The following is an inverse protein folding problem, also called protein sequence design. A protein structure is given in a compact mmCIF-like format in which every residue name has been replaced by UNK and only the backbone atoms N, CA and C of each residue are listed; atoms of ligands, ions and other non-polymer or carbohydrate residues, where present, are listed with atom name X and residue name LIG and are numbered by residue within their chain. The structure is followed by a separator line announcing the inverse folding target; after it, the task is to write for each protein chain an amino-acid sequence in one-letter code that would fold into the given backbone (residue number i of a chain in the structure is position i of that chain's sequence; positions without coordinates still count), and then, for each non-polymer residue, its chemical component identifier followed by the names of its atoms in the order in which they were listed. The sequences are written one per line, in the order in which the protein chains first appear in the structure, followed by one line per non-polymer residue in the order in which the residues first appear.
data_IF_384770286366
#
_entry.id   IF_384770286366
#
_cell.length_a   1.000
_cell.length_b   1.000
_cell.length_c   1.000
_cell.angle_alpha   90.00
_cell.angle_beta   90.00
_cell.angle_gamma   90.00
#
_symmetry.space_group_name_H-M   'P 1'
#
loop_
_entity.id
_entity.type
_entity.pdbx_description
1 polymer ?
#
# COMPACT_ATOMS: atom_id res chain seq x y z
N UNK A 1 10.05 14.95 4.92
CA UNK A 1 9.00 15.57 6.38
C UNK A 1 7.93 16.04 5.18
N UNK A 2 7.11 14.89 4.42
CA UNK A 2 5.62 15.32 3.60
C UNK A 2 4.50 14.83 4.80
N UNK A 3 4.48 15.63 5.32
CA UNK A 3 3.01 15.20 5.29
C UNK A 3 1.98 15.31 4.75
N UNK A 4 1.09 14.35 5.20
CA UNK A 4 -0.05 13.90 3.95
C UNK A 4 -0.51 15.35 3.46
N UNK A 5 -0.33 15.54 1.85
CA UNK A 5 -0.98 16.43 1.36
C UNK A 5 -2.25 15.48 0.53
N UNK A 6 -3.30 16.46 1.17
CA UNK A 6 -4.62 15.89 0.17
C UNK A 6 -4.19 15.58 -1.02
N UNK A 7 -4.21 14.42 -1.96
CA UNK A 7 -3.90 14.29 -3.08
C UNK A 7 -5.40 14.75 -4.32
N UNK A 8 -5.27 15.97 -4.69
CA UNK A 8 -6.66 15.99 -5.66
C UNK A 8 -6.81 15.15 -7.16
N UNK A 9 -7.96 14.39 -6.78
CA UNK A 9 -8.58 13.67 -7.45
C UNK A 9 -8.88 12.11 -6.20
N UNK A 10 -9.91 11.54 -7.07
CA UNK A 10 -10.19 10.19 -6.56
C UNK A 10 -8.98 9.14 -6.97
N UNK A 11 -7.88 9.31 -5.61
CA UNK A 11 -6.79 8.73 -6.03
C UNK A 11 -7.18 7.12 -5.40
N UNK A 12 -7.65 6.21 -6.61
CA UNK A 12 -7.85 5.02 -5.47
C UNK A 12 -6.59 4.24 -5.40
N UNK A 13 -6.32 3.95 -3.84
CA UNK A 13 -5.58 3.39 -4.43
C UNK A 13 -5.21 1.24 -4.31
N UNK A 14 -6.29 0.80 -4.58
CA UNK A 14 -6.68 -0.23 -5.41
C UNK A 14 -6.22 -0.33 -6.84
N UNK A 15 -6.54 0.94 -7.38
CA UNK A 15 -6.02 0.79 -8.38
C UNK A 15 -4.55 1.32 -9.00
N UNK A 16 -3.84 2.23 -8.06
CA UNK A 16 -2.44 1.91 -8.39
C UNK A 16 -1.49 0.46 -8.06
N UNK A 17 -1.70 0.06 -7.05
CA UNK A 17 -1.92 -1.37 -6.63
C UNK A 17 -1.94 -2.01 -8.07
N UNK A 18 -2.92 -2.34 -8.33
CA UNK A 18 -3.39 -2.85 -9.82
C UNK A 18 -2.41 -2.69 -10.84
N UNK A 19 -1.95 -1.50 -11.25
CA UNK A 19 -1.07 -0.92 -11.93
C UNK A 19 0.49 -1.33 -11.41
N UNK A 20 0.74 -1.34 -10.43
CA UNK A 20 2.09 -0.88 -10.17
C UNK A 20 2.34 -2.98 -10.06
N UNK A 21 1.61 -3.35 -9.96
CA UNK A 21 1.48 -4.85 -9.96
C UNK A 21 1.69 -5.24 -11.38
N UNK A 22 1.33 -4.85 -12.21
CA UNK A 22 1.56 -5.18 -13.70
C UNK A 22 2.54 -4.88 -13.97
N UNK A 23 3.33 -3.76 -13.56
CA UNK A 23 4.71 -3.55 -14.21
C UNK A 23 5.53 -4.43 -13.45
N UNK A 24 4.94 -5.40 -12.30
CA UNK A 24 5.75 -6.68 -11.88
C UNK A 24 6.53 -6.31 -10.65
N UNK A 25 5.91 -5.42 -9.70
CA UNK A 25 6.53 -5.40 -8.10
C UNK A 25 5.41 -6.22 -7.46
N UNK A 26 6.96 -7.01 -6.85
CA UNK A 26 6.61 -8.40 -6.22
C UNK A 26 5.58 -8.43 -4.99
N UNK A 27 5.59 -7.41 -3.79
CA UNK A 27 5.18 -7.27 -2.76
C UNK A 27 4.71 -5.93 -3.03
N UNK A 28 2.97 -5.29 -2.32
CA UNK A 28 2.43 -4.37 -2.50
C UNK A 28 2.38 -3.81 -0.95
N UNK A 29 2.37 -3.14 -0.14
CA UNK A 29 2.02 -2.51 1.45
C UNK A 29 1.37 -1.60 1.46
N UNK A 30 0.08 -1.27 1.88
CA UNK A 30 -0.63 0.16 1.86
C UNK A 30 -0.82 0.58 3.78
N UNK A 31 0.05 1.26 3.68
CA UNK A 31 0.01 1.80 5.16
C UNK A 31 -0.82 3.19 5.56
N UNK A 32 -1.86 3.09 6.38
CA UNK A 32 -2.76 4.63 6.55
C UNK A 32 -2.88 4.67 7.74
N UNK A 33 -3.20 5.77 8.48
CA UNK A 33 -3.66 6.16 9.50
C UNK A 33 -4.90 5.40 9.99
N UNK A 34 -6.06 5.17 8.51
CA UNK A 34 -7.27 4.87 9.06
C UNK A 34 -7.60 3.60 8.20
N UNK A 35 -7.30 2.45 8.30
CA UNK A 35 -7.31 1.42 7.48
C UNK A 35 -8.60 0.68 7.31
N UNK A 36 -9.86 0.57 8.18
CA UNK A 36 -10.71 0.50 7.92
C UNK A 36 -11.66 1.37 7.01
N UNK A 37 -11.11 2.48 6.64
CA UNK A 37 -11.63 3.31 5.71
C UNK A 37 -11.90 2.85 4.43
N UNK A 38 -11.60 1.45 4.14
CA UNK A 38 -11.23 0.98 2.96
C UNK A 38 -12.00 -0.68 3.00
N UNK A 39 -13.62 -0.84 2.55
CA UNK A 39 -14.76 -1.84 2.73
C UNK A 39 -13.70 -3.25 2.10
N UNK A 40 -14.40 -4.22 2.81
CA UNK A 40 -13.12 -5.36 2.67
C UNK A 40 -13.61 -6.08 0.81
N UNK A 41 -14.58 -5.41 0.53
CA UNK A 41 -14.90 -5.39 -1.31
C UNK A 41 -13.57 -4.84 -1.95
N UNK A 42 -12.80 -3.88 -1.37
CA UNK A 42 -11.92 -3.00 -2.00
C UNK A 42 -11.15 -4.12 -3.03
N UNK A 43 -11.04 -3.58 -4.11
CA UNK A 43 -10.60 -4.37 -4.96
C UNK A 43 -8.98 -5.03 -5.11
N UNK A 44 -8.13 -4.80 -4.37
CA UNK A 44 -6.84 -4.79 -4.21
C UNK A 44 -5.89 -5.63 -5.42
N UNK A 45 -4.94 -5.04 -5.75
CA UNK A 45 -4.01 -6.06 -6.74
C UNK A 45 -4.02 -7.25 -5.49
N UNK A 46 -3.65 -8.57 -6.31
CA UNK A 46 -3.10 -9.86 -5.38
C UNK A 46 -2.18 -9.52 -4.37
N UNK A 47 -2.18 -10.13 -3.18
CA UNK A 47 -1.07 -10.23 -2.20
C UNK A 47 -1.40 -8.71 -1.89
N UNK A 48 -1.48 -7.63 -1.83
CA UNK A 48 -1.74 -6.40 -1.35
C UNK A 48 -2.38 -6.32 0.43
N UNK A 49 -1.27 -5.76 1.11
CA UNK A 49 -1.77 -5.89 2.35
C UNK A 49 -1.91 -4.46 3.23
N UNK A 50 -3.16 -4.21 3.87
CA UNK A 50 -3.16 -2.70 4.49
C UNK A 50 -3.22 -2.67 6.08
N UNK A 51 -2.18 -2.20 6.62
CA UNK A 51 -1.89 -1.67 8.15
C UNK A 51 -1.68 -0.40 7.99
N UNK A 52 -2.05 -0.38 9.40
CA UNK A 52 -2.36 0.95 10.19
C UNK A 52 -0.22 1.69 10.23
N UNK A 53 -0.22 3.14 10.62
CA UNK A 53 0.56 3.92 9.99
C UNK A 53 1.58 3.73 11.43
N UNK A 54 0.98 3.14 12.03
CA UNK A 54 1.87 2.23 14.01
C UNK A 54 3.07 1.74 13.21
N UNK A 55 2.16 1.04 12.67
CA UNK A 55 2.85 -0.24 11.83
C UNK A 55 4.55 -0.24 10.74
N UNK A 56 4.38 0.94 10.81
CA UNK A 56 5.43 1.56 9.57
C UNK A 56 6.80 0.90 9.99
N UNK A 57 7.24 0.82 10.87
CA UNK A 57 8.73 0.05 11.08
C UNK A 57 8.39 -1.19 10.88
N UNK A 58 7.54 -2.08 11.31
CA UNK A 58 7.54 -2.95 11.24
C UNK A 58 6.98 -3.52 9.67
N UNK A 59 6.02 -2.97 9.07
CA UNK A 59 6.13 -3.06 7.63
C UNK A 59 7.90 -2.87 6.36
N UNK A 60 8.30 -1.64 7.01
CA UNK A 60 9.87 -1.47 6.47
C UNK A 60 11.22 -2.58 6.43
N UNK A 61 10.73 -3.30 7.68
CA UNK A 61 11.44 -4.02 8.62
C UNK A 61 11.63 -5.33 7.57
N UNK A 62 10.21 -6.02 7.49
CA UNK A 62 9.59 -7.08 6.87
C UNK A 62 9.84 -7.10 5.36
N UNK A 63 9.74 -5.64 4.93
CA UNK A 63 9.83 -5.49 3.37
C UNK A 63 11.61 -5.44 2.87
N UNK A 64 12.77 -4.98 3.85
CA UNK A 64 13.67 -5.51 3.79
C UNK A 64 14.06 -6.74 3.41
N UNK A 65 13.93 -7.66 3.73
CA UNK A 65 13.85 -9.35 3.67
C UNK A 65 13.36 -9.75 2.40
N UNK A 66 12.52 -8.75 1.64
CA UNK A 66 11.79 -9.40 0.58
C UNK A 66 13.09 -8.85 -0.66
N UNK A 67 13.31 -10.25 -1.09
CA UNK A 67 14.56 -9.86 -3.06
C UNK A 67 13.32 -9.25 -3.37
N UNK A 68 13.60 -8.40 -4.29
CA UNK A 68 12.84 -7.50 -5.82
C UNK A 68 12.89 -6.62 -5.47
N UNK A 69 11.90 -5.82 -6.22
CA UNK A 69 10.96 -4.69 -6.16
C UNK A 69 9.62 -4.71 -5.22
N UNK A 70 9.48 -3.94 -4.28
CA UNK A 70 8.64 -3.74 -3.29
C UNK A 70 8.01 -2.07 -3.60
N UNK A 71 6.62 -2.13 -2.77
CA UNK A 71 6.32 -0.93 -2.93
C UNK A 71 4.81 -0.62 -1.70
#
# INVERSE_FOLDING_TARGET
MTGGQPMDGPLDPASISRQIRAEGVGQIVVVTDQPDKYPASTEWAPGVTVHHRRELIAVQESLREVKGVTA
#
